data_IF_836041397149
#
_entry.id   IF_836041397149
#
_cell.length_a   1.000
_cell.length_b   1.000
_cell.length_c   1.000
_cell.angle_alpha   90.00
_cell.angle_beta   90.00
_cell.angle_gamma   90.00
#
_symmetry.space_group_name_H-M   'P 1'
#
loop_
_entity.id
_entity.type
_entity.pdbx_description
1 polymer ?
#
# COMPACT_ATOMS: atom_id res chain seq x y z
N UNK A 1 8.21 9.32 -11.55
CA UNK A 1 8.19 8.21 -10.48
C UNK A 1 7.33 9.36 -9.09
N UNK A 2 7.72 8.96 -7.90
CA UNK A 2 7.76 9.67 -7.11
C UNK A 2 8.79 9.43 -6.27
N UNK A 3 8.75 10.82 -5.18
CA UNK A 3 9.49 11.35 -4.82
C UNK A 3 9.70 10.71 -2.97
N UNK A 4 10.64 9.76 -2.96
CA UNK A 4 10.90 8.85 -1.67
C UNK A 4 11.94 10.09 -0.95
N UNK A 5 11.32 10.65 0.38
CA UNK A 5 11.87 10.96 1.60
C UNK A 5 13.03 10.44 1.81
N UNK A 6 13.96 11.14 2.34
CA UNK A 6 15.65 10.64 1.90
C UNK A 6 16.02 9.80 0.88
N UNK A 7 15.74 10.00 -0.02
CA UNK A 7 15.88 8.96 -1.32
C UNK A 7 15.65 7.46 -1.50
N UNK A 8 15.32 7.20 -0.33
CA UNK A 8 14.94 5.64 0.11
C UNK A 8 14.77 4.98 1.25
N UNK A 9 15.61 3.82 1.36
CA UNK A 9 15.07 3.24 3.25
C UNK A 9 16.00 2.23 3.76
N UNK A 10 16.96 2.43 5.00
CA UNK A 10 17.71 1.33 5.40
C UNK A 10 16.35 0.66 6.33
N UNK A 11 15.28 0.63 6.53
CA UNK A 11 14.81 -0.06 7.53
C UNK A 11 13.41 -0.57 6.50
N UNK A 12 12.39 -1.07 7.39
CA UNK A 12 11.30 -1.54 6.87
C UNK A 12 10.08 -0.65 6.41
N UNK A 13 10.27 0.49 6.73
CA UNK A 13 9.05 1.68 6.00
C UNK A 13 9.60 2.49 5.28
N UNK A 14 8.58 3.29 4.03
CA UNK A 14 9.53 4.06 3.40
C UNK A 14 8.12 5.57 3.17
N UNK A 15 8.57 6.08 2.98
CA UNK A 15 7.57 7.77 3.02
C UNK A 15 7.57 8.25 1.63
N UNK A 16 6.61 8.41 1.33
CA UNK A 16 6.37 8.77 -0.68
C UNK A 16 5.57 9.95 -0.31
N UNK A 17 6.27 10.64 -1.22
CA UNK A 17 5.47 12.06 -1.30
C UNK A 17 4.65 12.15 -2.92
N UNK A 18 3.70 13.00 -2.58
CA UNK A 18 2.21 12.68 -3.29
C UNK A 18 2.22 14.31 -4.26
N UNK A 19 3.01 14.87 -3.76
CA UNK A 19 2.74 16.44 -4.18
C UNK A 19 3.06 16.54 -5.77
N UNK A 20 4.19 15.93 -6.32
CA UNK A 20 4.47 15.24 -7.98
C UNK A 20 2.75 14.90 -8.48
N UNK A 21 2.31 13.83 -7.71
CA UNK A 21 0.87 13.97 -8.42
C UNK A 21 -0.23 14.71 -8.39
N UNK A 22 0.37 15.86 -7.45
CA UNK A 22 -1.78 16.26 -7.28
C UNK A 22 -2.58 15.65 -6.38
N UNK A 23 -2.16 14.92 -5.42
CA UNK A 23 -3.23 14.01 -4.51
C UNK A 23 -2.60 14.44 -3.11
N UNK A 24 -3.64 14.64 -2.32
CA UNK A 24 -3.35 14.48 -1.08
C UNK A 24 -3.12 13.15 -0.75
N UNK A 25 -2.67 12.74 0.81
CA UNK A 25 -2.26 11.57 1.54
C UNK A 25 -3.65 11.01 1.86
N UNK A 26 -4.23 11.74 2.10
CA UNK A 26 -6.01 11.33 2.02
C UNK A 26 -6.72 11.07 1.53
N UNK A 27 -6.80 11.17 0.32
CA UNK A 27 -7.20 10.69 -1.10
C UNK A 27 -6.68 9.41 -1.19
N UNK A 28 -4.98 9.27 -0.96
CA UNK A 28 -4.71 8.46 -1.39
C UNK A 28 -4.44 7.21 -0.68
N UNK A 29 -5.03 7.69 0.54
CA UNK A 29 -5.28 6.57 1.61
C UNK A 29 -6.59 6.13 1.36
N UNK A 30 -7.36 6.64 1.19
CA UNK A 30 -8.97 6.33 0.96
C UNK A 30 -9.17 5.67 -0.46
N UNK A 31 -8.50 6.25 -1.63
CA UNK A 31 -8.53 5.28 -2.72
C UNK A 31 -7.99 3.87 -2.49
N UNK A 32 -6.66 3.56 -2.02
CA UNK A 32 -6.08 2.42 -1.78
C UNK A 32 -6.75 1.83 -0.53
N UNK A 33 -7.48 2.10 0.31
CA UNK A 33 -8.46 1.38 1.06
C UNK A 33 -9.41 0.45 -0.12
N UNK A 34 -10.03 1.67 -0.80
CA UNK A 34 -10.96 0.84 -1.53
C UNK A 34 -10.44 0.28 -2.53
N UNK A 35 -9.57 -0.06 -2.54
CA UNK A 35 -8.53 -1.22 -3.61
C UNK A 35 -8.40 -2.12 -2.55
N UNK A 36 -8.07 -2.77 -1.52
CA UNK A 36 -8.34 -3.01 -0.65
C UNK A 36 -6.56 -3.00 -0.47
N UNK A 37 -5.83 -2.28 -0.27
CA UNK A 37 -4.00 -1.67 -0.33
C UNK A 37 -4.26 -0.75 1.03
N UNK A 38 -4.14 -1.44 2.23
CA UNK A 38 -3.93 -0.67 3.51
C UNK A 38 -2.83 0.56 3.81
N UNK A 39 -2.35 1.14 3.37
CA UNK A 39 -1.57 2.53 4.10
C UNK A 39 -1.92 3.67 4.89
N UNK A 40 -1.29 4.32 5.24
CA UNK A 40 -1.58 5.66 6.17
C UNK A 40 -1.18 6.76 5.46
N UNK A 41 -1.74 7.56 5.47
CA UNK A 41 -1.70 8.78 5.48
C UNK A 41 -0.45 9.97 6.21
N UNK A 42 0.27 10.00 5.86
CA UNK A 42 1.24 10.81 6.82
C UNK A 42 1.87 12.11 6.19
N UNK A 43 2.49 12.77 7.51
CA UNK A 43 3.20 14.23 6.75
C UNK A 43 4.26 14.43 5.97
N UNK A 44 4.97 14.97 5.41
CA UNK A 44 5.96 14.92 4.75
C UNK A 44 6.53 16.07 5.21
N UNK A 45 8.36 16.32 5.04
CA UNK A 45 8.86 17.49 5.42
C UNK A 45 8.26 18.54 4.59
N UNK A 46 8.20 19.40 5.35
CA UNK A 46 7.87 20.73 5.04
C UNK A 46 6.31 20.32 4.31
N UNK A 47 5.83 20.19 4.64
CA UNK A 47 4.33 20.19 4.27
C UNK A 47 3.26 20.92 4.75
N UNK A 48 2.85 22.01 3.57
CA UNK A 48 1.90 22.44 3.17
C UNK A 48 0.64 22.37 3.42
N UNK A 49 0.06 20.75 3.74
CA UNK A 49 -1.37 20.31 3.94
C UNK A 49 -1.56 20.19 5.70
N UNK A 50 -2.69 20.01 5.82
CA UNK A 50 -2.75 20.20 7.49
C UNK A 50 -2.61 18.59 7.71
N UNK A 51 -2.66 18.24 9.10
CA UNK A 51 -2.10 16.74 9.75
C UNK A 51 -3.65 16.04 9.47
N UNK A 52 -4.46 16.23 8.91
CA UNK A 52 -6.05 15.54 8.43
C UNK A 52 -6.15 15.03 7.31
N UNK A 53 -4.76 15.97 5.95
CA UNK A 53 -4.86 15.57 5.08
C UNK A 53 -3.54 15.57 4.61
N UNK A 54 -2.35 15.90 5.10
CA UNK A 54 -1.53 15.45 4.33
C UNK A 54 -0.82 15.55 2.65
N UNK A 55 0.24 14.94 2.48
CA UNK A 55 0.94 15.34 1.26
C UNK A 55 2.12 13.71 0.82
N UNK A 56 1.24 13.26 2.01
CA UNK A 56 2.29 11.60 1.81
C UNK A 56 1.50 10.63 2.06
N UNK A 57 2.08 9.59 1.97
CA UNK A 57 1.95 8.00 2.52
C UNK A 57 3.01 7.37 2.96
N UNK A 58 2.37 6.55 4.06
CA UNK A 58 4.22 5.67 4.54
C UNK A 58 3.75 4.19 4.60
N UNK A 59 4.40 3.29 4.20
CA UNK A 59 4.63 2.42 3.61
C UNK A 59 5.36 1.08 3.92
N UNK A 60 5.00 0.17 4.22
CA UNK A 60 5.56 -0.87 5.04
C UNK A 60 5.66 -2.61 4.63
N UNK A 61 7.06 -2.76 4.88
CA UNK A 61 7.15 -4.44 3.80
C UNK A 61 6.29 -5.17 5.13
N UNK A 62 6.80 -5.49 6.36
CA UNK A 62 6.56 -6.55 7.76
C UNK A 62 5.43 -7.36 7.08
N UNK A 63 4.51 -6.77 7.18
CA UNK A 63 3.06 -7.29 6.76
C UNK A 63 2.83 -8.10 6.17
N UNK A 64 3.44 -8.06 4.60
CA UNK A 64 2.97 -8.89 3.33
C UNK A 64 4.49 -9.66 3.16
N UNK A 65 5.40 -9.41 3.78
CA UNK A 65 6.57 -10.41 4.10
C UNK A 65 6.16 -11.39 5.30
N UNK A 66 5.74 -11.19 6.34
CA UNK A 66 5.50 -12.29 7.38
C UNK A 66 4.12 -13.12 6.54
N UNK A 67 3.63 -12.66 5.24
CA UNK A 67 2.95 -13.76 4.60
C UNK A 67 3.53 -14.26 3.77
N UNK A 68 4.55 -14.33 3.27
CA UNK A 68 5.39 -14.96 2.56
C UNK A 68 5.94 -14.44 1.25
N UNK A 69 5.24 -12.87 0.80
CA UNK A 69 5.61 -12.02 -0.37
C UNK A 69 7.26 -11.74 -0.52
N UNK A 70 7.89 -12.33 -1.43
CA UNK A 70 9.00 -11.81 -1.40
C UNK A 70 9.32 -10.48 -2.50
N UNK A 71 10.67 -10.47 -3.20
CA UNK A 71 10.93 -9.11 -3.91
C UNK A 71 10.72 -9.23 -4.66
N UNK A 72 10.29 -10.24 -5.38
CA UNK A 72 9.90 -10.29 -7.55
C UNK A 72 8.54 -9.92 -7.15
N UNK A 73 7.57 -9.62 -6.00
CA UNK A 73 5.78 -9.50 -6.39
C UNK A 73 5.95 -8.15 -6.01
N UNK A 74 7.30 -6.93 -5.42
CA UNK A 74 6.98 -5.40 -5.05
C UNK A 74 7.11 -4.92 -6.43
N UNK A 75 7.38 -4.92 -7.31
CA UNK A 75 7.59 -4.19 -8.66
C UNK A 75 5.79 -4.01 -9.01
N UNK A 76 5.25 -5.27 -8.93
CA UNK A 76 3.73 -6.34 -9.09
C UNK A 76 2.28 -4.84 -7.91
N UNK A 77 3.25 -5.39 -6.64
CA UNK A 77 2.78 -4.11 -5.86
C UNK A 77 2.61 -2.59 -5.69
N UNK A 78 3.74 -1.97 -6.25
CA UNK A 78 4.08 -0.86 -6.51
C UNK A 78 3.27 -0.53 -7.69
N UNK A 79 3.19 -1.29 -8.91
CA UNK A 79 2.17 -0.86 -9.73
C UNK A 79 0.92 -1.11 -9.64
N UNK A 80 0.46 -1.86 -8.93
CA UNK A 80 -1.36 -1.59 -8.55
C UNK A 80 -1.33 -0.44 -7.42
N UNK A 81 -0.77 0.43 -6.77
CA UNK A 81 -0.32 1.25 -5.44
C UNK A 81 -0.74 2.44 -6.72
N UNK A 82 0.38 2.29 -7.99
CA UNK A 82 0.78 3.51 -8.45
C UNK A 82 -0.53 4.15 -9.93
N UNK A 83 -0.95 2.66 -9.76
CA UNK A 83 -2.70 2.94 -10.77
C UNK A 83 -3.77 3.49 -9.88
N UNK A 84 -3.71 3.25 -8.36
CA UNK A 84 -4.84 3.75 -8.04
C UNK A 84 -4.60 5.30 -7.63
N UNK A 85 -2.88 5.26 -7.45
CA UNK A 85 -3.00 7.11 -7.05
C UNK A 85 -2.77 7.55 -8.32
N UNK A 86 -2.63 7.64 -9.48
CA UNK A 86 -3.06 8.10 -10.76
C UNK A 86 -4.08 8.50 -11.05
N UNK A 87 -5.37 7.76 -10.20
CA UNK A 87 -6.71 7.77 -10.82
C UNK A 87 -7.87 7.39 -9.42
N UNK A 88 -7.48 8.30 -8.36
CA UNK A 88 -7.92 8.11 -7.35
C UNK A 88 -9.13 8.11 -7.08
N UNK A 89 -9.97 9.13 -7.96
CA UNK A 89 -11.53 8.98 -8.13
C UNK A 89 -12.46 8.19 -9.21
N UNK A 90 -11.25 7.28 -9.93
CA UNK A 90 -11.53 6.11 -10.78
C UNK A 90 -12.31 4.85 -10.16
N UNK A 91 -13.75 4.80 -9.64
CA UNK A 91 -13.95 3.73 -9.15
C UNK A 91 -14.05 2.18 -10.27
N UNK A 92 -13.39 2.17 -11.21
CA UNK A 92 -13.65 0.80 -12.35
C UNK A 92 -12.59 0.62 -12.18
N UNK A 93 -11.27 2.02 -12.18
CA UNK A 93 -9.44 1.35 -12.21
C UNK A 93 -9.87 0.96 -10.11
N UNK A 94 -10.39 1.42 -9.56
CA UNK A 94 -9.99 0.99 -8.19
C UNK A 94 -10.65 -0.47 -8.42
N UNK A 95 -12.24 -0.63 -8.17
CA UNK A 95 -12.78 -2.36 -8.43
C UNK A 95 -11.59 -3.02 -9.21
N UNK A 96 -10.75 -2.52 -10.45
CA UNK A 96 -10.57 -3.28 -11.12
C UNK A 96 -9.01 -4.37 -10.44
N UNK A 97 -8.24 -2.77 -9.85
CA UNK A 97 -7.07 -3.28 -8.95
C UNK A 97 -7.14 -3.67 -7.29
N UNK A 98 -8.71 -3.87 -6.86
CA UNK A 98 -8.94 -4.76 -5.95
C UNK A 98 -9.11 -5.85 -6.06
N UNK A 99 -9.62 -6.71 -7.42
CA UNK A 99 -9.53 -7.68 -7.84
C UNK A 99 -8.20 -8.12 -7.90
N UNK A 100 -7.60 -7.79 -8.45
CA UNK A 100 -5.81 -7.94 -9.00
C UNK A 100 -4.86 -7.77 -7.58
N UNK A 101 -5.32 -7.72 -6.86
CA UNK A 101 -4.95 -7.24 -5.23
C UNK A 101 -5.20 -8.92 -4.84
N UNK A 102 -6.66 -9.28 -4.65
CA UNK A 102 -7.50 -10.02 -4.40
C UNK A 102 -6.08 -11.82 -4.74
N UNK A 103 -6.58 -11.59 -5.81
CA UNK A 103 -5.85 -12.66 -6.96
C UNK A 103 -4.47 -12.75 -6.33
N UNK A 104 -3.66 -11.84 -6.59
CA UNK A 104 -2.37 -11.93 -6.07
C UNK A 104 -1.76 -12.26 -5.02
N UNK A 105 -2.89 -11.80 -3.96
CA UNK A 105 -3.19 -12.11 -2.26
C UNK A 105 -3.60 -13.80 -1.86
N UNK A 106 -3.85 -14.27 -3.09
CA UNK A 106 -4.92 -15.61 -2.91
C UNK A 106 -3.79 -16.68 -2.49
N UNK A 107 -2.42 -16.20 -2.60
CA UNK A 107 -1.33 -17.83 -2.30
C UNK A 107 -0.54 -17.33 -0.99
N UNK A 108 -0.92 -16.20 -0.81
CA UNK A 108 -0.88 -15.75 0.40
C UNK A 108 -1.67 -15.16 2.06
N UNK A 109 -2.20 -17.02 2.33
CA UNK A 109 -3.22 -16.45 3.26
C UNK A 109 -2.04 -15.94 4.57
N UNK A 110 -3.25 -15.84 5.48
CA UNK A 110 -3.02 -15.65 6.72
C UNK A 110 -2.92 -16.86 7.72
N UNK A 111 -2.06 -16.51 8.88
CA UNK A 111 -1.86 -17.59 9.97
C UNK A 111 -1.76 -19.01 9.28
N UNK A 112 -0.94 -19.22 7.86
CA UNK A 112 -0.49 -20.75 8.23
C UNK A 112 0.23 -21.73 9.18
N UNK A 113 0.58 -20.98 10.26
CA UNK A 113 1.30 -21.77 11.04
C UNK A 113 0.11 -22.39 11.98
N UNK A 114 -1.16 -22.10 11.58
CA UNK A 114 -1.94 -22.88 12.38
C UNK A 114 -2.51 -23.67 11.29
N UNK A 115 -2.38 -25.17 10.98
CA UNK A 115 -3.01 -26.00 10.12
C UNK A 115 -2.25 -27.01 10.39
N UNK A 116 -2.25 -27.30 12.21
CA UNK A 116 -1.54 -28.76 12.72
C UNK A 116 -2.74 -29.30 13.54
N UNK A 117 -3.30 -30.09 12.33
CA UNK A 117 -4.89 -30.69 12.73
C UNK A 117 -4.98 -31.48 14.50
N UNK A 118 -5.87 -30.26 15.07
CA UNK A 118 -6.11 -30.95 16.10
C UNK A 118 -7.22 -32.35 16.37
N UNK A 119 -6.48 -33.36 16.84
CA UNK A 119 -7.97 -34.78 16.69
C UNK A 119 -8.58 -34.13 17.46
N UNK A 120 -9.76 -34.19 16.53
CA UNK A 120 -11.05 -34.44 17.48
C UNK A 120 -11.42 -35.73 18.34
N UNK A 121 -11.53 -35.48 19.48
CA UNK A 121 -11.65 -36.65 20.24
C UNK A 121 -13.38 -37.15 20.60
#
# INVERSE_FOLDING_TARGET
GYDVISGGTDNHCLLMDLRNKGVTGRQAEDALVAADITVNKNMVPFDTESPFVTSGIRIGTPAITTRGVGKDLIPNIVNLIDRVIQNPENEQIISTVRGEVNELMSGFPLFSFKQESHPTI
#
